data_IF_547119107471
#
_entry.id   IF_547119107471
#
_cell.length_a   1.000
_cell.length_b   1.000
_cell.length_c   1.000
_cell.angle_alpha   90.00
_cell.angle_beta   90.00
_cell.angle_gamma   90.00
#
_symmetry.space_group_name_H-M   'P 1'
#
loop_
_entity.id
_entity.type
_entity.pdbx_description
1 polymer ?
#
# COMPACT_ATOMS: atom_id res chain seq x y z
N UNK A 1 -8.15 -15.03 -1.97
CA UNK A 1 -8.77 -15.33 -0.46
C UNK A 1 -9.27 -14.44 0.38
N UNK A 2 -10.70 -15.10 0.08
CA UNK A 2 -11.90 -14.56 0.91
C UNK A 2 -11.47 -14.33 2.09
N UNK A 3 -12.24 -13.18 3.02
CA UNK A 3 -11.79 -12.74 4.52
C UNK A 3 -13.23 -13.40 5.23
N UNK A 4 -12.72 -14.15 5.82
CA UNK A 4 -13.60 -14.89 6.98
C UNK A 4 -13.67 -13.86 8.04
N UNK A 5 -14.63 -12.86 7.94
CA UNK A 5 -15.62 -11.80 8.45
C UNK A 5 -15.77 -12.57 10.45
N UNK A 6 -16.39 -13.71 10.30
CA UNK A 6 -17.02 -14.28 11.11
C UNK A 6 -15.49 -14.58 11.92
N UNK A 7 -14.90 -15.19 11.35
CA UNK A 7 -13.25 -15.47 12.41
C UNK A 7 -12.88 -13.92 13.12
N UNK A 8 -12.87 -13.14 12.43
CA UNK A 8 -12.34 -11.83 12.93
C UNK A 8 -13.58 -11.43 13.83
N UNK A 9 -14.36 -11.48 13.54
CA UNK A 9 -15.35 -11.09 15.12
C UNK A 9 -15.38 -12.02 16.26
N UNK A 10 -15.11 -13.47 15.73
CA UNK A 10 -14.51 -14.24 16.85
C UNK A 10 -13.65 -14.01 17.67
N UNK A 11 -12.47 -13.53 16.95
CA UNK A 11 -11.29 -13.64 17.55
C UNK A 11 -11.27 -11.60 18.16
N UNK A 12 -11.93 -10.86 17.64
CA UNK A 12 -12.44 -9.48 18.43
C UNK A 12 -13.27 -9.77 19.70
N UNK A 13 -14.27 -10.47 19.83
CA UNK A 13 -15.05 -11.37 21.13
C UNK A 13 -14.32 -12.12 22.21
N UNK A 14 -13.74 -12.87 21.66
CA UNK A 14 -12.70 -13.77 22.43
C UNK A 14 -11.68 -12.76 23.24
N UNK A 15 -11.25 -12.01 22.70
CA UNK A 15 -10.35 -10.78 23.37
C UNK A 15 -11.33 -10.09 23.93
N UNK A 16 -12.20 -9.98 24.08
CA UNK A 16 -13.33 -8.81 24.95
C UNK A 16 -12.78 -7.22 24.43
N UNK A 17 -12.42 -7.58 22.79
CA UNK A 17 -12.02 -6.18 22.53
C UNK A 17 -13.48 -5.09 21.78
N UNK A 18 -14.22 -5.62 21.58
CA UNK A 18 -15.57 -4.86 21.18
C UNK A 18 -15.99 -3.50 21.95
N UNK A 19 -15.59 -3.28 22.99
CA UNK A 19 -16.33 -2.21 23.65
C UNK A 19 -15.10 -1.18 23.85
N UNK A 20 -13.60 -1.74 23.71
CA UNK A 20 -12.52 -1.48 24.02
C UNK A 20 -12.22 -0.18 22.69
N UNK A 21 -11.91 0.84 23.04
CA UNK A 21 -11.91 2.48 22.20
C UNK A 21 -10.21 1.75 21.45
N UNK A 22 -10.20 2.42 20.52
CA UNK A 22 -8.78 1.90 19.80
C UNK A 22 -7.54 2.41 20.59
N UNK A 23 -7.59 3.61 21.27
CA UNK A 23 -6.42 4.55 22.01
C UNK A 23 -6.00 3.35 22.69
N UNK A 24 -7.12 2.55 23.63
CA UNK A 24 -6.76 1.46 24.75
C UNK A 24 -5.96 0.24 24.40
N UNK A 25 -6.09 0.16 23.03
CA UNK A 25 -5.21 -1.58 22.93
C UNK A 25 -3.74 -1.26 23.35
N UNK A 26 -3.15 -2.54 23.34
CA UNK A 26 -1.77 -2.62 23.62
C UNK A 26 -1.07 -3.06 22.26
N UNK A 27 0.37 -2.48 22.13
CA UNK A 27 0.93 -2.78 20.79
C UNK A 27 0.60 -3.96 20.21
N UNK A 28 0.41 -5.14 21.05
CA UNK A 28 0.41 -6.60 20.88
C UNK A 28 -1.12 -6.88 20.52
N UNK A 29 -2.22 -6.81 20.67
CA UNK A 29 -3.73 -6.38 20.43
C UNK A 29 -3.88 -5.88 18.78
N UNK A 30 -2.75 -4.70 18.98
CA UNK A 30 -2.68 -3.41 17.44
C UNK A 30 -2.33 -4.75 16.72
N UNK A 31 -0.69 -5.41 16.66
CA UNK A 31 -0.23 -6.54 16.05
C UNK A 31 -0.90 -7.25 15.48
N UNK A 32 -1.82 -8.07 16.52
CA UNK A 32 -2.77 -9.09 16.21
C UNK A 32 -3.89 -8.60 15.32
N UNK A 33 -4.39 -7.70 15.69
CA UNK A 33 -5.76 -7.49 14.41
C UNK A 33 -4.79 -7.51 13.50
N UNK A 34 -3.73 -6.28 12.90
CA UNK A 34 -3.21 -6.20 11.88
C UNK A 34 -2.75 -7.86 11.17
N UNK A 35 -2.90 -8.54 12.14
CA UNK A 35 -2.08 -10.06 11.69
C UNK A 35 -3.60 -10.75 10.85
N UNK A 36 -4.96 -10.29 11.36
CA UNK A 36 -5.89 -10.84 11.29
C UNK A 36 -6.38 -10.08 10.36
N UNK A 37 -5.69 -9.03 9.70
CA UNK A 37 -5.79 -8.04 8.73
C UNK A 37 -4.91 -8.19 7.78
N UNK A 38 -3.59 -8.37 7.77
CA UNK A 38 -3.00 -8.60 6.99
C UNK A 38 -3.24 -9.61 5.45
N UNK A 39 -4.40 -10.07 5.51
CA UNK A 39 -5.06 -11.10 4.87
C UNK A 39 -5.65 -9.84 3.91
N UNK A 40 -6.01 -8.92 4.58
CA UNK A 40 -6.91 -7.44 3.90
C UNK A 40 -6.16 -6.51 3.08
N UNK A 41 -4.55 -6.36 3.65
CA UNK A 41 -3.77 -5.21 3.02
C UNK A 41 -3.29 -6.10 1.06
N UNK A 42 -2.82 -7.18 1.41
CA UNK A 42 -2.50 -8.43 0.53
C UNK A 42 -3.34 -8.56 -0.84
N UNK A 43 -5.05 -8.41 -0.10
CA UNK A 43 -5.94 -8.79 -1.36
C UNK A 43 -6.51 -7.60 -2.22
N UNK A 44 -6.57 -6.10 -1.20
CA UNK A 44 -6.83 -4.81 -1.52
C UNK A 44 -5.71 -4.68 -2.49
N UNK A 45 -4.43 -4.95 -3.04
CA UNK A 45 -2.93 -4.54 -3.48
C UNK A 45 -3.41 -5.66 -5.05
N UNK A 46 -3.92 -6.73 -5.00
CA UNK A 46 -4.58 -7.52 -5.62
C UNK A 46 -5.71 -7.18 -6.76
N UNK A 47 -6.34 -5.96 -6.08
CA UNK A 47 -7.53 -5.31 -6.93
C UNK A 47 -7.18 -4.23 -8.02
N UNK A 48 -5.38 -3.49 -7.45
CA UNK A 48 -5.15 -2.83 -8.23
C UNK A 48 -3.75 -3.03 -9.43
N UNK A 49 -4.01 -2.42 -10.74
CA UNK A 49 -3.53 -2.63 -11.71
C UNK A 49 -1.96 -2.00 -11.27
N UNK A 50 -1.06 -2.76 -10.95
CA UNK A 50 0.27 -1.76 -10.79
C UNK A 50 0.71 -1.12 -11.90
N UNK A 51 1.25 0.22 -11.33
CA UNK A 51 2.64 1.19 -12.26
C UNK A 51 3.14 -0.02 -13.00
N UNK A 52 3.53 0.63 -14.53
CA UNK A 52 4.44 -0.35 -15.49
C UNK A 52 4.86 0.83 -16.70
N UNK A 53 5.75 0.64 -16.73
CA UNK A 53 6.96 1.07 -17.99
C UNK A 53 6.31 0.10 -18.86
N UNK A 54 6.30 1.51 -20.62
CA UNK A 54 6.29 0.83 -21.95
C UNK A 54 7.14 0.76 -22.18
N UNK A 55 7.58 -0.21 -23.59
CA UNK A 55 8.48 -0.32 -24.44
C UNK A 55 9.41 1.05 -25.00
N UNK A 56 8.92 2.13 -24.99
CA UNK A 56 9.14 3.14 -25.17
C UNK A 56 9.46 4.30 -24.16
N UNK A 57 9.78 3.24 -22.81
CA UNK A 57 10.02 4.16 -21.42
C UNK A 57 9.48 5.01 -21.05
N UNK A 58 7.59 5.06 -21.42
CA UNK A 58 6.58 5.71 -20.68
C UNK A 58 5.99 5.05 -19.43
N UNK A 59 6.18 5.94 -18.02
CA UNK A 59 5.47 5.44 -16.97
C UNK A 59 4.14 5.57 -17.22
N UNK A 60 3.62 4.58 -16.90
CA UNK A 60 1.91 4.45 -17.19
C UNK A 60 1.60 3.77 -15.44
N UNK A 61 0.62 5.16 -14.68
CA UNK A 61 0.22 4.67 -13.81
C UNK A 61 -1.11 4.62 -13.65
N UNK A 62 -2.23 3.24 -13.57
CA UNK A 62 -3.21 3.03 -14.43
C UNK A 62 -4.41 4.27 -13.74
N UNK A 63 -5.32 4.22 -13.72
CA UNK A 63 -6.53 4.76 -12.95
C UNK A 63 -7.18 3.82 -12.11
N UNK A 64 -6.94 2.52 -12.12
CA UNK A 64 -7.03 1.65 -10.98
C UNK A 64 -6.29 1.33 -10.35
N UNK A 65 -4.20 1.86 -10.82
CA UNK A 65 -3.88 1.74 -9.59
C UNK A 65 -4.11 2.53 -7.90
N UNK A 66 -3.20 1.51 -6.95
CA UNK A 66 -3.33 1.83 -5.72
C UNK A 66 -3.53 3.25 -5.85
N UNK A 67 -4.12 4.27 -4.47
CA UNK A 67 -3.67 5.60 -4.26
C UNK A 67 -3.03 5.87 -3.99
N UNK A 68 -1.66 5.48 -3.48
CA UNK A 68 -0.33 5.26 -3.07
C UNK A 68 0.73 6.21 -4.42
N UNK A 69 0.15 5.52 -5.18
CA UNK A 69 1.20 5.48 -6.61
C UNK A 69 0.39 6.68 -7.30
N UNK A 70 -0.38 7.41 -6.92
CA UNK A 70 -1.27 8.20 -7.75
C UNK A 70 0.45 9.66 -7.32
N UNK A 71 0.67 10.34 -7.79
CA UNK A 71 1.45 11.53 -7.06
C UNK A 71 0.72 12.17 -6.95
N UNK A 72 -0.50 12.49 -7.77
CA UNK A 72 -1.47 14.00 -8.00
C UNK A 72 -2.05 13.58 -6.97
N UNK A 73 -1.89 12.73 -5.82
CA UNK A 73 -3.26 12.65 -4.44
C UNK A 73 -2.61 12.89 -3.41
N UNK A 74 -3.10 13.61 -2.30
CA UNK A 74 -2.57 14.31 -1.09
C UNK A 74 -2.23 12.87 -0.30
N UNK A 75 -2.46 11.44 -0.93
CA UNK A 75 -1.52 10.63 -0.12
C UNK A 75 -1.14 9.99 -0.94
N UNK A 76 -0.79 10.40 -2.27
CA UNK A 76 0.26 10.10 -3.36
C UNK A 76 1.89 10.01 -2.78
N UNK A 77 2.67 8.99 -3.31
CA UNK A 77 4.11 8.66 -3.31
C UNK A 77 4.82 9.70 -4.38
N UNK A 78 5.78 9.80 -4.04
CA UNK A 78 6.61 10.24 -5.38
C UNK A 78 6.59 9.28 -6.32
N UNK A 79 6.90 10.31 -7.50
CA UNK A 79 7.53 9.34 -8.98
C UNK A 79 8.77 8.83 -8.62
N UNK A 80 9.18 9.57 -7.84
CA UNK A 80 10.58 8.12 -7.16
C UNK A 80 10.46 7.12 -6.67
N UNK A 81 9.65 7.72 -5.57
CA UNK A 81 9.26 6.55 -4.88
C UNK A 81 9.05 5.36 -5.42
N UNK A 82 8.39 5.58 -6.48
CA UNK A 82 7.20 4.77 -7.45
C UNK A 82 8.33 3.86 -8.46
N UNK A 83 8.94 4.62 -8.79
CA UNK A 83 10.21 3.96 -10.08
C UNK A 83 11.31 3.46 -8.66
N UNK A 84 11.56 3.29 -7.74
CA UNK A 84 12.12 2.60 -7.09
C UNK A 84 11.64 1.48 -6.97
N UNK A 85 10.02 1.60 -5.91
CA UNK A 85 9.71 -0.02 -5.80
C UNK A 85 9.37 -1.12 -7.26
N UNK A 86 9.44 0.35 -8.39
CA UNK A 86 9.34 -0.87 -9.92
C UNK A 86 10.63 -1.29 -10.49
N UNK A 87 12.10 -1.09 -9.47
CA UNK A 87 13.19 -1.21 -9.91
C UNK A 87 13.61 -1.04 -11.03
N UNK A 88 13.18 0.07 -11.65
CA UNK A 88 13.38 0.15 -13.23
C UNK A 88 15.03 0.96 -13.45
N UNK A 89 15.42 0.72 -14.78
CA UNK A 89 16.74 1.19 -14.81
C UNK A 89 16.98 2.70 -14.62
N UNK A 90 18.19 2.97 -14.04
CA UNK A 90 19.03 4.29 -13.77
C UNK A 90 18.38 5.52 -15.18
N UNK A 91 17.95 4.90 -16.35
CA UNK A 91 17.75 6.02 -17.38
C UNK A 91 16.43 6.32 -17.69
N UNK A 92 15.44 5.27 -17.02
CA UNK A 92 14.01 5.62 -16.64
C UNK A 92 14.18 6.55 -15.17
N UNK A 93 14.62 6.27 -14.37
CA UNK A 93 14.48 7.00 -13.06
C UNK A 93 15.12 8.43 -13.40
N UNK A 94 16.33 8.64 -14.01
CA UNK A 94 16.67 10.08 -14.50
C UNK A 94 15.81 10.74 -15.35
N UNK A 95 15.05 10.49 -16.39
CA UNK A 95 14.23 10.47 -17.27
C UNK A 95 13.17 11.15 -16.53
N UNK A 96 12.60 10.73 -15.31
CA UNK A 96 11.66 10.92 -14.61
C UNK A 96 11.68 11.60 -13.21
N UNK A 97 12.59 11.53 -12.76
CA UNK A 97 13.00 12.07 -11.33
C UNK A 97 14.58 12.33 -11.97
N UNK A 98 15.28 13.46 -12.36
CA UNK A 98 16.42 13.61 -12.21
C UNK A 98 17.03 14.11 -11.00
N UNK A 99 18.29 13.39 -10.95
CA UNK A 99 18.77 14.51 -9.45
C UNK A 99 18.89 15.81 -9.69
N UNK A 100 17.95 16.50 -8.62
CA UNK A 100 18.32 17.90 -8.27
C UNK A 100 19.30 18.27 -8.12
N UNK A 101 20.59 19.18 -9.02
CA UNK A 101 21.68 19.78 -8.64
C UNK A 101 21.69 20.38 -7.00
N UNK A 102 20.51 20.38 -6.38
CA UNK A 102 20.52 21.35 -5.06
C UNK A 102 20.21 20.60 -3.59
N UNK A 103 21.30 19.58 -3.50
CA UNK A 103 21.58 18.95 -2.21
C UNK A 103 22.77 19.71 -1.66
#
# INVERSE_FOLDING_TARGET
MEIDLNKLAEWIMENNLMDKPLKDFTKEEILQLFEQAELVTYVANQAYSPPYIKENGTLVIPADAHPKHKYWEPTGQSIRQTLQEMEVSDEIMERYAPKSDND
#
